data_IF_862467829103
#
_entry.id   IF_862467829103
#
_cell.length_a   1.000
_cell.length_b   1.000
_cell.length_c   1.000
_cell.angle_alpha   90.00
_cell.angle_beta   90.00
_cell.angle_gamma   90.00
#
_symmetry.space_group_name_H-M   'P 1'
#
loop_
_entity.id
_entity.type
_entity.pdbx_description
1 polymer ?
#
# COMPACT_ATOMS: atom_id res chain seq x y z
N UNK A 1 12.59 10.50 -32.26
CA UNK A 1 11.84 11.36 -31.14
C UNK A 1 12.55 10.83 -29.84
N UNK A 2 12.39 11.70 -28.89
CA UNK A 2 13.44 11.04 -27.87
C UNK A 2 12.01 10.26 -26.48
N UNK A 3 12.19 9.35 -25.77
CA UNK A 3 10.80 9.27 -25.07
C UNK A 3 11.18 10.36 -24.04
N UNK A 4 10.05 10.68 -23.66
CA UNK A 4 9.68 11.77 -22.48
C UNK A 4 10.14 10.95 -21.24
N UNK A 5 10.98 11.51 -20.18
CA UNK A 5 11.26 11.34 -18.76
C UNK A 5 10.06 10.64 -18.40
N UNK A 6 10.67 9.40 -17.58
CA UNK A 6 9.78 8.86 -16.76
C UNK A 6 9.13 9.30 -15.70
N UNK A 7 7.79 9.25 -15.34
CA UNK A 7 7.54 10.48 -14.36
C UNK A 7 7.77 9.15 -12.89
N UNK A 8 8.04 10.24 -11.89
CA UNK A 8 8.21 9.39 -10.72
C UNK A 8 6.77 9.40 -10.04
N UNK A 9 7.20 8.32 -9.21
CA UNK A 9 6.00 7.15 -9.19
C UNK A 9 5.47 8.18 -7.73
N UNK A 10 4.41 9.05 -7.94
CA UNK A 10 4.17 9.85 -7.04
C UNK A 10 2.77 9.06 -5.94
N UNK A 11 2.69 8.98 -4.75
CA UNK A 11 1.41 8.75 -4.12
C UNK A 11 0.04 10.24 -3.82
N UNK A 12 -0.73 10.33 -4.73
CA UNK A 12 -1.87 10.58 -4.73
C UNK A 12 -3.00 10.61 -3.82
N UNK A 13 -2.72 11.97 -2.83
CA UNK A 13 -3.73 11.22 -1.29
C UNK A 13 -5.52 10.89 -1.67
N UNK A 14 -6.18 11.90 -2.30
CA UNK A 14 -7.49 10.99 -2.57
C UNK A 14 -7.63 9.75 -3.18
N UNK A 15 -7.28 9.68 -4.37
CA UNK A 15 -7.26 8.47 -5.03
C UNK A 15 -6.71 7.52 -4.28
N UNK A 16 -5.23 7.89 -3.50
CA UNK A 16 -4.86 6.24 -2.44
C UNK A 16 -6.01 5.96 -0.97
N UNK A 17 -6.25 7.10 -0.70
CA UNK A 17 -7.21 7.36 0.42
C UNK A 17 -8.77 6.57 -0.05
N UNK A 18 -8.93 6.55 -1.43
CA UNK A 18 -10.48 5.88 -1.74
C UNK A 18 -10.33 4.73 -2.00
N UNK A 19 -8.79 4.53 -2.34
CA UNK A 19 -8.93 3.42 -2.55
C UNK A 19 -8.40 2.05 -1.32
N UNK A 20 -7.45 3.09 -0.45
CA UNK A 20 -7.29 2.13 0.73
C UNK A 20 -8.89 1.85 1.43
N UNK A 21 -9.26 2.76 1.89
CA UNK A 21 -11.33 2.82 1.98
C UNK A 21 -11.52 1.28 1.69
N UNK A 22 -11.78 1.36 0.01
CA UNK A 22 -12.74 -0.03 -0.50
C UNK A 22 -11.54 -1.22 -0.07
N UNK A 23 -10.44 -1.18 -0.63
CA UNK A 23 -9.77 -2.53 0.37
C UNK A 23 -10.00 -2.86 1.24
N UNK A 24 -9.91 -2.17 2.26
CA UNK A 24 -10.13 -2.25 3.69
C UNK A 24 -11.41 -3.13 3.71
N UNK A 25 -12.87 -1.74 3.57
CA UNK A 25 -14.40 -3.00 3.58
C UNK A 25 -13.87 -4.35 2.96
N UNK A 26 -13.51 -4.64 1.79
CA UNK A 26 -13.25 -5.57 1.22
C UNK A 26 -12.68 -6.85 2.06
N UNK A 27 -11.72 -6.60 2.46
CA UNK A 27 -10.65 -7.08 3.71
C UNK A 27 -11.65 -7.60 4.92
N UNK A 28 -11.97 -6.46 5.68
CA UNK A 28 -13.24 -7.32 6.70
C UNK A 28 -14.30 -7.38 5.89
N UNK A 29 -14.98 -7.67 5.12
CA UNK A 29 -15.71 -8.63 4.45
C UNK A 29 -15.19 -9.85 4.16
N UNK A 30 -14.14 -10.16 3.48
CA UNK A 30 -13.25 -11.54 3.60
C UNK A 30 -13.26 -12.33 4.68
N UNK A 31 -12.84 -11.16 5.45
CA UNK A 31 -11.63 -11.79 6.77
C UNK A 31 -13.01 -12.65 7.77
N UNK A 32 -14.16 -11.62 7.70
CA UNK A 32 -15.34 -12.26 8.67
C UNK A 32 -16.06 -13.33 8.19
N UNK A 33 -16.13 -13.65 6.66
CA UNK A 33 -16.76 -14.92 6.01
C UNK A 33 -15.87 -15.69 5.88
N UNK A 34 -14.81 -15.57 5.85
CA UNK A 34 -14.22 -16.99 6.02
C UNK A 34 -12.97 -17.10 7.39
N UNK A 35 -13.42 -16.27 8.07
CA UNK A 35 -12.19 -16.64 9.86
C UNK A 35 -11.27 -16.34 9.58
N UNK A 36 -10.66 -15.01 8.42
CA UNK A 36 -9.12 -15.28 8.82
C UNK A 36 -8.70 -14.59 9.72
N UNK A 37 -7.34 -15.32 10.00
CA UNK A 37 -6.48 -14.85 11.30
C UNK A 37 -5.37 -13.41 10.72
N UNK A 38 -5.61 -12.46 11.41
CA UNK A 38 -4.70 -11.14 11.64
C UNK A 38 -3.04 -11.74 10.52
N UNK A 39 -3.12 -12.04 10.84
CA UNK A 39 -1.88 -12.72 9.99
C UNK A 39 -1.93 -13.13 8.70
N UNK A 40 -3.03 -13.80 8.14
CA UNK A 40 -3.40 -14.50 6.88
C UNK A 40 -3.77 -13.37 6.42
N UNK A 41 -4.58 -12.08 6.40
CA UNK A 41 -4.39 -11.01 6.30
C UNK A 41 -3.22 -9.97 5.55
N UNK A 42 -2.47 -10.13 7.04
CA UNK A 42 -0.95 -9.32 6.71
C UNK A 42 -0.37 -10.37 5.50
N UNK A 43 -0.30 -11.34 5.52
CA UNK A 43 0.27 -11.88 4.10
C UNK A 43 -0.28 -12.15 3.02
N UNK A 44 -1.77 -12.10 3.28
CA UNK A 44 -2.08 -11.57 1.14
C UNK A 44 -2.08 -10.28 0.71
N UNK A 45 -2.01 -9.29 1.72
CA UNK A 45 -1.60 -7.61 1.52
C UNK A 45 -0.06 -7.32 1.36
N UNK A 46 0.48 -8.41 2.07
CA UNK A 46 1.87 -8.27 1.66
C UNK A 46 2.23 -8.97 0.22
N UNK A 47 1.33 -9.90 -0.39
CA UNK A 47 1.39 -10.91 -1.31
C UNK A 47 1.04 -9.74 -2.88
N UNK A 48 -0.05 -8.99 -2.62
CA UNK A 48 -0.63 -8.13 -3.55
C UNK A 48 0.08 -6.95 -3.27
N UNK A 49 0.90 -6.36 -2.34
CA UNK A 49 1.25 -4.99 -2.68
C UNK A 49 2.84 -5.69 -3.23
N UNK A 50 3.56 -6.74 -3.56
CA UNK A 50 4.68 -7.31 -3.90
C UNK A 50 4.60 -7.90 -5.43
N UNK A 51 3.18 -8.02 -6.08
CA UNK A 51 3.04 -8.37 -6.86
C UNK A 51 2.64 -6.78 -7.76
N UNK A 52 2.29 -5.64 -7.24
CA UNK A 52 1.85 -4.47 -7.51
C UNK A 52 3.39 -3.67 -7.63
N UNK A 53 4.34 -4.20 -7.07
CA UNK A 53 5.70 -3.26 -7.26
C UNK A 53 6.59 -4.03 -8.43
N UNK A 54 6.34 -5.68 -8.22
CA UNK A 54 6.82 -6.39 -9.46
C UNK A 54 6.01 -5.37 -10.57
N UNK A 55 5.28 -5.58 -10.61
CA UNK A 55 4.80 -5.03 -11.85
C UNK A 55 4.74 -3.43 -12.66
N UNK A 56 5.19 -2.60 -11.54
CA UNK A 56 5.53 -1.26 -11.62
C UNK A 56 7.03 -1.36 -12.40
N UNK A 57 7.82 -2.17 -11.46
CA UNK A 57 9.16 -1.98 -11.77
C UNK A 57 9.77 -2.55 -13.13
N UNK A 58 8.23 -4.21 -13.84
CA UNK A 58 8.87 -4.41 -14.88
C UNK A 58 8.51 -3.01 -16.17
N UNK A 59 7.42 -2.28 -15.86
CA UNK A 59 6.60 -1.80 -16.86
C UNK A 59 6.97 -0.38 -16.36
N UNK A 60 8.28 0.16 -15.62
CA UNK A 60 9.02 1.67 -15.22
C UNK A 60 10.41 1.33 -15.32
N UNK A 61 11.14 2.63 -15.12
CA UNK A 61 12.57 3.02 -15.20
C UNK A 61 13.15 2.45 -14.08
N UNK A 62 12.11 2.63 -12.74
CA UNK A 62 12.62 2.76 -11.29
C UNK A 62 13.00 1.25 -11.52
N UNK A 63 14.28 0.77 -10.59
CA UNK A 63 14.74 -0.66 -10.04
C UNK A 63 13.37 -0.98 -9.25
N UNK A 64 13.77 -2.12 -8.77
CA UNK A 64 12.35 -2.88 -7.79
C UNK A 64 12.89 -2.72 -6.56
N UNK A 65 13.92 -2.35 -5.83
CA UNK A 65 14.68 -1.94 -4.56
C UNK A 65 14.43 -1.06 -4.77
N UNK A 66 14.40 0.27 -5.27
CA UNK A 66 14.06 1.95 -5.10
C UNK A 66 12.58 1.33 -4.75
N UNK A 67 12.19 1.03 -5.62
CA UNK A 67 10.53 1.45 -4.84
C UNK A 67 10.07 0.39 -3.59
N UNK A 68 11.13 -0.49 -3.72
CA UNK A 68 10.45 -1.70 -2.08
C UNK A 68 11.02 -0.39 -1.09
N UNK A 69 11.84 0.65 -1.28
CA UNK A 69 12.52 0.96 -0.13
C UNK A 69 11.59 2.39 0.00
N UNK A 70 10.72 2.85 -1.27
CA UNK A 70 9.83 4.01 -1.56
C UNK A 70 8.59 3.16 -0.45
N UNK A 71 8.40 2.03 -0.79
CA UNK A 71 7.12 1.22 0.09
C UNK A 71 7.12 0.95 1.46
N UNK A 72 8.56 1.34 1.71
CA UNK A 72 8.68 0.58 3.24
C UNK A 72 8.37 1.95 4.03
N UNK A 73 8.95 3.19 3.43
CA UNK A 73 9.19 4.62 4.01
C UNK A 73 7.82 4.77 4.15
N UNK A 74 6.24 4.56 3.17
CA UNK A 74 5.32 4.92 3.25
C UNK A 74 4.85 4.53 3.96
N UNK A 75 5.32 3.19 4.42
CA UNK A 75 4.13 1.81 5.16
C UNK A 75 4.89 2.44 6.72
N UNK A 76 5.92 2.63 6.65
CA UNK A 76 6.02 3.13 8.16
C UNK A 76 5.77 4.15 9.12
N UNK A 77 5.58 5.40 8.18
CA UNK A 77 5.12 6.72 8.24
C UNK A 77 3.27 6.61 8.10
N UNK A 78 2.90 6.08 7.28
CA UNK A 78 1.31 5.13 7.52
C UNK A 78 0.92 4.89 9.16
N UNK A 79 1.97 3.74 8.84
CA UNK A 79 1.05 2.53 10.03
C UNK A 79 1.42 3.82 11.75
N UNK A 80 2.52 4.75 11.29
CA UNK A 80 3.34 5.22 12.49
C UNK A 80 2.15 6.38 13.13
N UNK A 81 1.62 6.91 12.08
CA UNK A 81 0.41 8.27 11.86
C UNK A 81 -1.04 7.58 12.72
N UNK A 82 -1.53 5.84 11.61
CA UNK A 82 -2.37 5.72 12.24
C UNK A 82 -2.34 4.98 14.03
N UNK A 83 -1.31 4.47 14.32
CA UNK A 83 -0.73 4.40 15.49
C UNK A 83 -1.26 5.60 16.73
N UNK A 84 -0.41 6.79 16.14
CA UNK A 84 -0.08 7.90 16.87
C UNK A 84 -1.92 8.34 17.12
N UNK A 85 -2.94 8.41 15.84
CA UNK A 85 -3.98 8.94 16.26
C UNK A 85 -5.29 7.89 16.86
N UNK A 86 -4.75 6.57 16.79
CA UNK A 86 -5.61 5.41 17.65
C UNK A 86 -4.99 5.40 19.01
N UNK A 87 -4.02 6.20 19.68
CA UNK A 87 -3.07 6.03 20.72
C UNK A 87 -3.83 7.12 21.44
N UNK A 88 -3.83 8.24 21.05
CA UNK A 88 -4.92 9.97 21.36
C UNK A 88 -6.40 9.72 21.02
N UNK A 89 -6.94 9.38 22.27
CA UNK A 89 -8.31 9.44 22.14
C UNK A 89 -8.62 10.74 21.79
N UNK A 90 -9.60 11.04 20.69
CA UNK A 90 -9.77 12.34 20.27
C UNK A 90 -11.35 12.54 21.09
N UNK A 91 -11.10 13.17 21.65
CA UNK A 91 -12.53 13.94 22.59
C UNK A 91 -13.26 15.11 22.29
#
# INVERSE_FOLDING_TARGET
>A
MKKPPPKPVAVEPRPAARLAYAVGLLVNEQAAEFHLTEGSVLGALTLVLARAAGAIAREGDQGLETLLDLIVRQLRRAASDEFTQRSYPLH
#
